data_IF_590343960504
#
_entry.id   IF_590343960504
#
_cell.length_a   1.000
_cell.length_b   1.000
_cell.length_c   1.000
_cell.angle_alpha   90.00
_cell.angle_beta   90.00
_cell.angle_gamma   90.00
#
_symmetry.space_group_name_H-M   'P 1'
#
loop_
_entity.id
_entity.type
_entity.pdbx_description
1 polymer ?
#
# COMPACT_ATOMS: atom_id res chain seq x y z
N UNK A 1 37.47 -32.07 -9.52
CA UNK A 1 37.06 -30.50 -9.22
C UNK A 1 35.87 -29.83 -8.84
N UNK A 2 35.72 -29.82 -7.85
CA UNK A 2 34.15 -29.42 -6.85
C UNK A 2 33.70 -28.31 -7.32
N UNK A 3 32.90 -27.90 -8.45
CA UNK A 3 32.29 -26.43 -8.42
C UNK A 3 31.70 -26.46 -7.60
N UNK A 4 31.71 -25.16 -6.52
CA UNK A 4 31.03 -24.91 -5.57
C UNK A 4 29.95 -23.80 -5.76
N UNK A 5 28.88 -24.29 -6.30
CA UNK A 5 28.05 -23.54 -6.48
C UNK A 5 27.30 -22.39 -5.49
N UNK A 6 27.74 -20.86 -5.56
CA UNK A 6 27.96 -19.66 -4.58
C UNK A 6 25.84 -19.64 -5.00
N UNK A 7 25.61 -20.00 -4.26
CA UNK A 7 23.66 -19.39 -3.64
C UNK A 7 23.96 -18.12 -3.16
N UNK A 8 23.63 -16.96 -3.97
CA UNK A 8 23.69 -15.86 -3.78
C UNK A 8 22.24 -15.49 -3.14
N UNK A 9 22.17 -15.47 -2.00
CA UNK A 9 21.15 -15.48 -0.64
C UNK A 9 21.27 -13.96 -1.15
N UNK A 10 20.40 -13.65 -1.84
CA UNK A 10 19.24 -11.83 -1.78
C UNK A 10 18.78 -11.54 -0.76
N UNK A 11 19.10 -10.97 0.52
CA UNK A 11 18.75 -10.63 1.65
C UNK A 11 18.00 -9.68 1.18
N UNK A 12 16.37 -9.88 1.38
CA UNK A 12 15.36 -8.53 1.08
C UNK A 12 15.82 -8.00 2.13
N UNK A 13 15.96 -6.70 1.54
CA UNK A 13 15.91 -5.50 1.99
C UNK A 13 14.94 -5.07 3.06
N UNK A 14 14.49 -4.53 4.13
CA UNK A 14 13.67 -5.10 5.35
C UNK A 14 12.68 -3.55 4.95
N UNK A 15 12.39 -3.50 3.59
CA UNK A 15 11.61 -2.71 3.31
C UNK A 15 9.56 -2.83 3.76
N UNK A 16 9.05 -2.45 4.05
CA UNK A 16 7.46 -2.87 4.58
C UNK A 16 7.05 -2.38 3.38
N UNK A 17 5.77 -2.88 2.35
CA UNK A 17 4.33 -2.62 1.41
C UNK A 17 3.44 -2.86 2.14
N UNK A 18 2.92 -2.01 1.91
CA UNK A 18 1.86 -1.91 1.54
C UNK A 18 0.27 -1.93 0.47
N UNK A 19 -0.32 -2.75 0.53
CA UNK A 19 -0.79 -2.74 -0.88
C UNK A 19 -2.33 -1.52 -0.98
N UNK A 20 -2.60 -0.43 -1.58
CA UNK A 20 -3.59 0.30 -1.91
C UNK A 20 -4.81 -0.18 -2.58
N UNK A 21 -6.21 -0.41 -2.01
CA UNK A 21 -7.61 -0.58 -2.49
C UNK A 21 -8.25 0.52 -2.76
N UNK A 22 -9.37 0.94 -3.64
CA UNK A 22 -10.08 1.79 -3.65
C UNK A 22 -11.62 1.22 -3.52
N UNK A 23 -12.38 2.28 -2.91
CA UNK A 23 -13.52 2.25 -2.18
C UNK A 23 -14.40 0.87 -2.42
N UNK A 24 -13.96 0.62 -3.78
CA UNK A 24 -14.98 -0.82 -3.97
C UNK A 24 -14.03 -1.82 -4.52
N UNK A 25 -12.91 -2.22 -3.53
CA UNK A 25 -12.09 -3.19 -3.63
C UNK A 25 -10.93 -3.07 -4.79
N UNK A 26 -10.82 -2.44 -5.86
CA UNK A 26 -9.74 -2.27 -6.97
C UNK A 26 -8.77 -2.09 -6.38
N UNK A 27 -7.76 -2.79 -6.77
CA UNK A 27 -6.69 -2.72 -6.72
C UNK A 27 -6.15 -1.47 -7.21
N UNK A 28 -5.42 -0.36 -6.28
CA UNK A 28 -4.66 1.19 -6.69
C UNK A 28 -3.21 0.86 -7.19
N UNK A 29 -2.59 0.30 -6.18
CA UNK A 29 -1.13 0.07 -6.45
C UNK A 29 -0.56 -0.20 -4.72
N UNK A 30 0.68 0.03 -4.65
CA UNK A 30 1.07 0.02 -3.16
C UNK A 30 1.95 1.13 -2.74
N UNK A 31 2.15 0.70 -1.62
CA UNK A 31 3.39 1.45 -1.17
C UNK A 31 4.71 0.79 -0.74
N UNK A 32 5.75 1.78 -0.61
CA UNK A 32 6.81 0.61 0.06
C UNK A 32 7.36 1.57 0.66
N UNK A 33 8.24 1.52 2.05
CA UNK A 33 9.00 2.21 2.75
C UNK A 33 10.06 1.68 2.50
N UNK A 34 11.39 2.23 2.32
CA UNK A 34 13.03 1.55 2.66
C UNK A 34 13.16 1.87 3.86
N UNK A 35 14.20 1.22 4.73
CA UNK A 35 15.20 1.36 5.51
C UNK A 35 15.10 2.85 6.32
N UNK A 36 15.23 3.49 5.11
CA UNK A 36 15.71 5.27 5.20
C UNK A 36 14.79 5.97 5.32
N UNK A 37 13.47 5.38 5.99
CA UNK A 37 12.26 5.92 5.96
C UNK A 37 11.61 6.95 5.17
N UNK A 38 11.96 6.55 3.98
CA UNK A 38 11.29 7.37 2.34
C UNK A 38 10.08 6.03 2.16
N UNK A 39 8.84 6.71 1.57
CA UNK A 39 7.87 5.97 1.16
C UNK A 39 7.57 6.24 0.15
N UNK A 40 7.64 5.32 -0.33
CA UNK A 40 6.91 5.69 -2.47
C UNK A 40 5.67 5.18 -2.51
N UNK A 41 5.35 5.52 -3.44
CA UNK A 41 4.12 5.73 -3.84
C UNK A 41 3.85 4.88 -5.47
N UNK A 42 3.21 3.68 -5.13
CA UNK A 42 3.09 3.25 -6.87
C UNK A 42 1.38 2.61 -7.60
N UNK A 43 1.23 3.55 -8.75
CA UNK A 43 0.07 3.22 -8.75
C UNK A 43 -0.03 1.55 -8.93
N UNK A 44 -1.17 1.11 -10.16
CA UNK A 44 -1.48 0.06 -10.46
C UNK A 44 -0.55 -0.91 -11.39
N UNK A 45 0.23 -0.13 -12.35
CA UNK A 45 0.99 -0.49 -13.26
C UNK A 45 2.59 -1.16 -12.38
N UNK A 46 2.42 -0.29 -11.61
CA UNK A 46 3.81 -0.31 -10.66
C UNK A 46 4.82 1.18 -11.41
N UNK A 47 3.92 2.13 -11.55
CA UNK A 47 4.53 3.59 -11.55
C UNK A 47 4.62 4.10 -10.45
N UNK A 48 6.27 4.63 -9.85
CA UNK A 48 6.12 5.69 -9.26
C UNK A 48 5.32 6.68 -9.47
N UNK A 49 4.34 7.14 -8.36
CA UNK A 49 3.44 8.31 -8.73
C UNK A 49 3.97 9.45 -7.66
N UNK A 50 4.66 9.17 -6.21
CA UNK A 50 4.55 10.16 -5.50
C UNK A 50 5.86 9.79 -4.35
N UNK A 51 6.91 10.08 -4.02
CA UNK A 51 7.44 9.79 -2.49
C UNK A 51 7.40 10.95 -1.75
N UNK A 52 7.54 10.07 -0.08
CA UNK A 52 7.38 11.39 1.02
C UNK A 52 8.32 10.49 2.01
N UNK A 53 8.80 12.08 3.00
CA UNK A 53 9.52 11.22 4.18
C UNK A 53 9.12 12.02 5.41
N UNK A 54 8.47 11.28 6.09
CA UNK A 54 8.40 11.78 7.41
C UNK A 54 9.37 12.24 8.79
N UNK A 55 9.52 12.96 9.18
CA UNK A 55 10.20 13.33 10.33
C UNK A 55 10.01 14.69 11.31
N UNK A 56 9.95 14.38 12.60
CA UNK A 56 9.84 14.92 13.41
C UNK A 56 8.29 15.35 13.45
N UNK A 57 7.01 14.52 12.71
CA UNK A 57 6.27 14.90 12.81
C UNK A 57 6.45 15.92 11.20
N UNK A 58 6.79 16.32 10.65
CA UNK A 58 6.54 17.00 9.41
C UNK A 58 6.90 15.83 8.44
N UNK A 59 6.47 16.18 6.94
CA UNK A 59 6.41 15.30 5.65
C UNK A 59 6.47 15.91 4.67
N UNK A 60 7.95 15.70 4.17
CA UNK A 60 8.35 16.53 3.10
C UNK A 60 7.69 15.37 2.23
N UNK A 61 7.23 16.22 0.71
CA UNK A 61 6.65 15.37 -0.32
C UNK A 61 7.24 15.53 -1.89
N UNK A 62 7.61 14.99 -2.23
CA UNK A 62 8.49 14.96 -3.41
C UNK A 62 7.76 14.11 -4.94
N UNK A 63 8.02 14.74 -5.92
CA UNK A 63 7.80 14.33 -7.49
C UNK A 63 8.19 13.03 -7.49
N UNK A 64 7.69 11.73 -8.38
CA UNK A 64 8.48 11.14 -8.97
C UNK A 64 9.94 11.13 -9.48
N UNK A 65 10.24 12.40 -9.85
CA UNK A 65 11.86 12.68 -10.17
C UNK A 65 11.97 13.08 -9.04
N UNK A 66 12.12 13.00 -7.73
CA UNK A 66 12.66 13.46 -6.92
C UNK A 66 12.76 14.78 -6.60
N UNK A 67 11.46 15.79 -7.09
CA UNK A 67 11.64 17.06 -6.82
C UNK A 67 10.35 17.59 -5.52
N UNK A 68 11.06 18.07 -4.83
CA UNK A 68 10.58 18.78 -3.60
C UNK A 68 9.52 19.20 -4.14
N UNK A 69 8.17 18.81 -3.42
CA UNK A 69 6.98 19.65 -3.59
C UNK A 69 6.09 20.36 -2.44
N UNK A 70 6.49 20.07 -1.37
CA UNK A 70 6.40 20.89 -0.43
C UNK A 70 5.89 20.17 1.09
N UNK A 71 5.53 20.62 1.93
CA UNK A 71 5.84 19.68 3.64
C UNK A 71 3.78 20.02 4.26
N UNK A 72 3.94 18.83 4.97
CA UNK A 72 2.85 19.22 5.64
C UNK A 72 3.16 18.70 7.16
N UNK A 73 2.43 18.89 8.19
CA UNK A 73 1.88 18.06 9.19
C UNK A 73 0.67 17.41 9.43
N UNK A 74 -0.33 17.61 8.91
CA UNK A 74 -1.47 16.75 8.74
C UNK A 74 -0.92 15.32 8.39
N UNK A 75 -1.03 14.26 9.07
CA UNK A 75 -1.08 12.91 9.13
C UNK A 75 -1.34 12.47 7.25
N UNK A 76 -0.45 12.04 6.62
CA UNK A 76 -0.74 11.39 5.52
C UNK A 76 -1.94 10.01 5.74
N UNK A 77 -2.62 9.92 5.23
CA UNK A 77 -3.49 8.89 5.50
C UNK A 77 -3.85 8.51 4.26
N UNK A 78 -3.30 7.58 4.31
CA UNK A 78 -3.28 5.91 2.77
C UNK A 78 -4.28 5.63 3.65
N UNK A 79 -5.38 5.38 3.35
CA UNK A 79 -6.66 4.54 3.81
C UNK A 79 -6.44 3.21 3.27
N UNK A 80 -6.41 2.30 3.87
CA UNK A 80 -6.57 0.60 2.82
C UNK A 80 -8.15 1.12 3.12
N UNK A 81 -8.72 1.09 1.81
CA UNK A 81 -10.53 0.65 2.54
C UNK A 81 -10.60 -0.87 2.36
N UNK A 82 -10.58 -0.96 3.83
CA UNK A 82 -10.91 -2.41 4.36
C UNK A 82 -12.51 -3.06 4.77
N UNK A 83 -13.10 -2.15 4.08
CA UNK A 83 -14.88 -2.23 3.50
C UNK A 83 -14.93 -3.30 2.62
N UNK A 84 -14.74 -4.47 2.87
CA UNK A 84 -15.46 -5.84 2.17
C UNK A 84 -16.62 -5.55 1.76
N UNK A 85 -17.18 -5.01 0.97
CA UNK A 85 -18.60 -4.99 0.44
C UNK A 85 -19.35 -6.43 0.64
N UNK A 86 -19.44 -6.82 1.71
CA UNK A 86 -20.45 -7.93 2.13
C UNK A 86 -21.47 -7.55 1.56
N UNK A 87 -22.47 -8.65 0.95
CA UNK A 87 -23.41 -8.74 0.38
C UNK A 87 -24.57 -8.06 1.46
N UNK A 88 -25.12 -7.34 1.07
CA UNK A 88 -26.30 -6.73 1.95
C UNK A 88 -26.85 -8.17 2.39
N UNK A 89 -26.93 -8.86 3.16
CA UNK A 89 -27.74 -9.45 3.77
C UNK A 89 -29.25 -9.24 3.93
N UNK A 90 -29.87 -9.88 2.64
CA UNK A 90 -31.28 -10.05 2.38
C UNK A 90 -31.86 -10.70 3.58
N UNK A 91 -32.67 -9.93 4.02
CA UNK A 91 -33.77 -10.45 5.15
C UNK A 91 -34.51 -11.67 4.17
N UNK A 92 -34.12 -12.73 4.78
CA UNK A 92 -34.91 -14.15 4.74
C UNK A 92 -36.16 -14.23 4.85
N UNK A 93 -36.74 -14.22 4.06
CA UNK A 93 -38.73 -14.32 4.09
C UNK A 93 -39.14 -15.16 5.17
N UNK A 94 -39.76 -14.92 5.71
CA UNK A 94 -40.09 -16.14 6.82
C UNK A 94 -40.74 -17.23 6.36
N UNK A 95 -40.22 -18.64 6.68
CA UNK A 95 -40.56 -19.90 6.04
C UNK A 95 -41.78 -19.78 6.55
N UNK A 96 -43.37 -19.20 6.36
CA UNK A 96 -44.06 -20.15 6.53
C UNK A 96 -44.22 -21.77 6.28
N UNK A 97 -44.04 -22.44 7.10
CA UNK A 97 -44.30 -23.61 6.97
C UNK A 97 -45.95 -23.91 7.48
N UNK A 98 -46.03 -24.23 6.47
CA UNK A 98 -47.38 -24.78 5.60
C UNK A 98 -48.27 -25.86 6.16
N UNK A 99 -49.19 -26.11 6.37
CA UNK A 99 -50.40 -27.15 6.88
C UNK A 99 -50.72 -26.81 8.11
#
# INVERSE_FOLDING_TARGET
MKRIAAVLMFIPALGYAQAVYGPQGQYQGYTQTSPGGVTNVYNAQGQNVQSFQTDNGQTNLYSPQGQYQGTTTAPITMQPNTTINTPRQVPQAPVVKGW
#
